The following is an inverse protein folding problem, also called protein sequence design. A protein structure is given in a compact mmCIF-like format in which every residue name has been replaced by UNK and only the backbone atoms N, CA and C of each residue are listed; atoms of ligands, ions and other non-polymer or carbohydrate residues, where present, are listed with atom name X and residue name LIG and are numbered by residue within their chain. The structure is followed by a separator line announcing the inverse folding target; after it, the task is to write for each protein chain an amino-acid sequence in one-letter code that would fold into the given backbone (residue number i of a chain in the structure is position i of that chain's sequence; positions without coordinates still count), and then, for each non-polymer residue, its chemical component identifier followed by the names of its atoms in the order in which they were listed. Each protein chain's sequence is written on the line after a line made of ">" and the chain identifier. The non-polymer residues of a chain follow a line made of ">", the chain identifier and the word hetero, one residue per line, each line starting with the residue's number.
data_IF_657838897730
#
_entry.id   IF_657838897730
#
_cell.length_a   1.000
_cell.length_b   1.000
_cell.length_c   1.000
_cell.angle_alpha   90.00
_cell.angle_beta   90.00
_cell.angle_gamma   90.00
#
_symmetry.space_group_name_H-M   'P 1'
#
loop_
_entity.id
_entity.type
_entity.pdbx_description
1 polymer ?
#
# COMPACT_ATOMS: atom_id res chain seq x y z
N UNK A 1 13.60 2.89 -6.92
CA UNK A 1 13.41 2.08 -6.15
C UNK A 1 13.72 1.64 -4.82
N UNK A 2 13.01 1.46 -4.01
CA UNK A 2 13.01 1.76 -2.34
C UNK A 2 13.12 0.69 -1.46
N UNK A 3 14.11 -0.29 -0.49
CA UNK A 3 13.64 -1.42 -0.13
C UNK A 3 12.73 -0.95 1.37
N UNK A 4 12.09 -1.54 1.62
CA UNK A 4 11.03 -1.43 2.63
C UNK A 4 10.62 -3.17 3.36
N UNK A 5 10.31 -3.13 4.68
CA UNK A 5 10.16 -4.43 5.63
C UNK A 5 8.66 -4.66 5.77
N UNK A 6 7.80 -5.43 5.38
CA UNK A 6 6.59 -5.33 5.71
C UNK A 6 6.76 -6.68 6.37
N UNK A 7 5.90 -7.00 8.10
CA UNK A 7 6.45 -8.52 8.70
C UNK A 7 7.05 -9.04 8.28
N UNK A 8 8.49 -8.62 8.32
CA UNK A 8 9.57 -9.34 8.24
C UNK A 8 10.04 -10.13 6.72
N UNK A 9 9.06 -9.53 5.78
CA UNK A 9 9.28 -9.72 4.34
C UNK A 9 9.74 -8.48 3.65
N UNK A 10 11.01 -8.41 3.17
CA UNK A 10 11.85 -7.62 2.30
C UNK A 10 10.79 -7.61 1.11
N UNK A 11 10.48 -5.91 1.01
CA UNK A 11 9.56 -5.43 -0.50
C UNK A 11 10.49 -4.41 -0.93
N UNK A 12 10.28 -4.56 -2.25
CA UNK A 12 10.85 -3.34 -3.46
C UNK A 12 9.59 -2.41 -3.62
N UNK A 13 9.40 -1.00 -3.75
CA UNK A 13 8.73 -0.52 -3.78
C UNK A 13 8.85 0.92 -4.99
N UNK A 14 8.46 1.45 -5.35
CA UNK A 14 9.02 2.50 -6.41
C UNK A 14 8.77 3.76 -5.59
N UNK A 15 10.21 4.46 -6.08
CA UNK A 15 9.63 5.97 -5.45
C UNK A 15 7.81 6.34 -5.78
N UNK A 16 7.03 7.38 -4.99
CA UNK A 16 6.16 7.33 -5.14
C UNK A 16 4.72 6.76 -4.66
N UNK A 17 5.47 5.59 -4.63
CA UNK A 17 4.52 4.09 -4.23
C UNK A 17 3.89 4.33 -3.12
N UNK A 18 2.81 4.16 -2.65
CA UNK A 18 1.91 4.25 -1.48
C UNK A 18 2.14 3.06 -0.94
N UNK A 19 2.14 2.77 0.59
CA UNK A 19 2.46 2.08 1.42
C UNK A 19 1.19 0.75 0.92
N UNK A 20 0.37 1.08 0.84
CA UNK A 20 -0.85 0.47 0.91
C UNK A 20 -0.49 -0.42 -0.85
N UNK A 21 0.01 0.45 -1.70
CA UNK A 21 0.37 -0.25 -2.90
C UNK A 21 1.08 -1.21 -2.87
N UNK A 22 2.28 -1.05 -2.34
CA UNK A 22 3.69 -1.65 -1.80
C UNK A 22 3.37 -3.28 -0.98
N UNK A 23 2.31 -2.79 -0.26
CA UNK A 23 2.12 -4.13 0.21
C UNK A 23 1.09 -5.36 -0.31
N UNK A 24 0.38 -4.24 -1.10
CA UNK A 24 -0.57 -4.91 -2.45
C UNK A 24 0.30 -5.84 -3.70
N UNK A 25 1.39 -5.24 -3.51
CA UNK A 25 1.77 -5.91 -4.54
C UNK A 25 3.40 -7.05 -3.98
N UNK A 26 3.21 -7.08 -2.81
CA UNK A 26 4.06 -8.22 -1.91
C UNK A 26 2.92 -8.83 -1.47
N UNK A 27 1.80 -9.18 -2.07
CA UNK A 27 0.72 -10.15 -1.63
C UNK A 27 0.14 -10.14 -0.54
N UNK A 28 0.50 -8.49 0.50
CA UNK A 28 0.04 -8.53 1.84
C UNK A 28 -1.48 -7.70 1.70
N UNK A 29 -2.14 -8.60 2.24
CA UNK A 29 -3.55 -7.74 2.07
C UNK A 29 -4.19 -6.80 2.78
N UNK A 30 -4.18 -5.28 3.00
CA UNK A 30 -4.54 -4.35 4.47
C UNK A 30 -6.02 -4.46 3.79
N UNK A 31 -6.75 -4.18 4.77
CA UNK A 31 -8.33 -3.87 4.67
C UNK A 31 -8.68 -2.45 4.27
N UNK A 32 -9.37 -2.18 2.81
CA UNK A 32 -9.27 -1.39 2.41
C UNK A 32 -10.78 -0.68 2.05
N UNK A 33 -11.49 0.50 2.05
CA UNK A 33 -12.78 0.44 1.48
C UNK A 33 -13.18 1.89 0.74
N UNK A 34 -12.15 2.94 1.32
CA UNK A 34 -12.33 4.22 0.57
C UNK A 34 -11.12 5.08 -0.19
N UNK A 35 -9.93 3.44 -0.87
CA UNK A 35 -9.15 3.72 -1.87
C UNK A 35 -9.40 2.86 -3.33
N UNK A 36 -9.84 3.80 -3.94
CA UNK A 36 -10.55 3.26 -5.37
C UNK A 36 -9.39 3.74 -6.38
N UNK A 37 -9.38 2.90 -7.62
CA UNK A 37 -8.61 3.08 -8.65
C UNK A 37 -9.28 4.34 -9.49
N UNK A 38 -8.07 4.82 -9.86
CA UNK A 38 -8.72 6.48 -10.54
C UNK A 38 -9.06 7.15 -9.57
N UNK A 39 -9.03 7.55 -8.76
CA UNK A 39 -10.15 7.98 -7.31
C UNK A 39 -8.73 8.61 -6.92
N UNK A 40 -8.56 10.18 -6.34
CA UNK A 40 -7.86 10.50 -5.28
C UNK A 40 -7.68 10.37 -3.60
N UNK A 41 -7.20 9.54 -2.75
CA UNK A 41 -7.31 9.14 -1.66
C UNK A 41 -7.64 10.25 -0.91
N UNK A 42 -9.08 9.92 0.08
CA UNK A 42 -9.39 10.26 0.85
C UNK A 42 -9.13 10.38 2.74
N UNK A 43 -8.91 8.78 2.99
CA UNK A 43 -8.39 7.90 4.05
C UNK A 43 -9.44 8.17 4.94
N UNK A 44 -10.79 8.17 4.73
CA UNK A 44 -11.98 8.61 5.09
C UNK A 44 -12.27 6.83 5.98
N UNK A 45 -11.86 5.89 5.27
CA UNK A 45 -12.01 4.73 6.20
C UNK A 45 -11.16 3.96 7.23
N UNK A 46 -10.10 4.69 7.42
CA UNK A 46 -9.26 4.62 8.31
C UNK A 46 -9.33 2.96 8.79
N UNK A 47 -9.10 2.02 7.92
CA UNK A 47 -8.52 0.59 7.91
C UNK A 47 -6.95 0.41 7.19
N UNK A 48 -6.81 1.11 5.81
CA UNK A 48 -5.21 1.11 5.40
C UNK A 48 -4.20 2.15 5.81
#
# INVERSE_FOLDING_TARGET
>A
MINLRIDDTLVQAEPDQTVLDAAKAAGIRIPTLCHLESLSPVGACRLC
#
